data_IF_496545439065
#
_entry.id   IF_496545439065
#
_cell.length_a   1.000
_cell.length_b   1.000
_cell.length_c   1.000
_cell.angle_alpha   90.00
_cell.angle_beta   90.00
_cell.angle_gamma   90.00
#
_symmetry.space_group_name_H-M   'P 1'
#
loop_
_entity.id
_entity.type
_entity.pdbx_description
1 polymer ?
#
# COMPACT_ATOMS: atom_id res chain seq x y z
N UNK A 1 18.87 -13.75 31.76
CA UNK A 1 18.18 -11.97 32.01
C UNK A 1 18.54 -10.89 31.98
N UNK A 2 20.21 -10.84 31.61
CA UNK A 2 20.76 -9.76 30.57
C UNK A 2 20.42 -9.78 28.99
N UNK A 3 20.17 -11.30 28.45
CA UNK A 3 20.02 -11.78 27.12
C UNK A 3 18.67 -10.85 26.74
N UNK A 4 17.63 -10.91 27.50
CA UNK A 4 16.31 -10.97 27.31
C UNK A 4 16.31 -9.38 27.49
N UNK A 5 16.68 -8.53 28.44
CA UNK A 5 16.82 -6.88 28.13
C UNK A 5 17.70 -6.55 26.86
N UNK A 6 18.31 -7.47 26.68
CA UNK A 6 19.21 -6.76 25.44
C UNK A 6 18.18 -7.01 23.96
N UNK A 7 17.64 -7.73 23.92
CA UNK A 7 16.83 -8.54 22.83
C UNK A 7 15.93 -7.81 22.85
N UNK A 8 15.13 -7.00 23.82
CA UNK A 8 14.07 -6.41 23.81
C UNK A 8 14.36 -5.29 23.62
N UNK A 9 15.32 -4.19 24.03
CA UNK A 9 16.10 -2.85 23.45
C UNK A 9 16.44 -3.08 21.61
N UNK A 10 17.17 -3.94 21.40
CA UNK A 10 17.27 -3.99 19.86
C UNK A 10 15.98 -4.43 19.22
N UNK A 11 15.11 -5.20 19.41
CA UNK A 11 14.38 -5.14 18.84
C UNK A 11 13.56 -3.94 18.75
N UNK A 12 12.96 -2.92 19.88
CA UNK A 12 12.72 -2.07 20.07
C UNK A 12 12.93 -0.49 18.84
N UNK A 13 14.46 -0.68 19.08
CA UNK A 13 15.78 0.29 17.98
C UNK A 13 14.81 -0.28 16.81
N UNK A 14 14.91 -1.27 16.12
CA UNK A 14 14.41 -1.75 14.73
C UNK A 14 12.48 -1.55 15.05
N UNK A 15 12.29 -1.51 15.47
CA UNK A 15 10.84 -0.89 15.15
C UNK A 15 10.55 0.00 15.31
N UNK A 16 10.83 0.90 15.94
CA UNK A 16 11.60 2.49 16.03
C UNK A 16 12.16 2.85 14.41
N UNK A 17 13.23 2.16 14.17
CA UNK A 17 14.20 2.77 13.00
C UNK A 17 13.30 2.33 11.82
N UNK A 18 12.37 1.12 11.48
CA UNK A 18 11.00 1.07 10.55
C UNK A 18 10.18 2.15 10.56
N UNK A 19 9.80 2.34 11.22
CA UNK A 19 8.49 3.63 11.47
C UNK A 19 9.36 4.94 11.85
N UNK A 20 10.41 5.46 11.69
CA UNK A 20 10.88 6.98 11.26
C UNK A 20 11.29 6.47 10.04
N UNK A 21 11.63 5.53 9.39
CA UNK A 21 11.83 5.81 8.12
C UNK A 21 10.28 5.30 6.93
N UNK A 22 9.67 5.23 7.31
CA UNK A 22 8.16 5.69 6.89
C UNK A 22 7.48 6.72 6.85
N UNK A 23 7.50 7.63 8.10
CA UNK A 23 7.25 8.49 7.99
C UNK A 23 7.57 9.89 7.32
N UNK A 24 9.39 9.30 7.38
CA UNK A 24 10.08 10.81 6.59
C UNK A 24 9.67 10.45 5.08
N UNK A 25 9.47 9.32 4.50
CA UNK A 25 9.60 8.54 3.35
C UNK A 25 8.37 9.42 2.35
N UNK A 26 7.24 10.16 3.41
CA UNK A 26 5.95 11.57 2.83
C UNK A 26 5.46 10.88 1.99
N UNK A 27 5.72 9.68 1.33
CA UNK A 27 4.52 8.54 0.14
C UNK A 27 3.37 8.08 1.18
N UNK A 28 2.23 8.11 0.21
CA UNK A 28 1.11 7.46 0.82
C UNK A 28 1.18 6.29 0.44
N UNK A 29 1.33 4.76 0.84
CA UNK A 29 1.31 3.37 0.89
C UNK A 29 0.15 3.36 -0.44
N UNK A 30 0.77 3.53 -1.69
CA UNK A 30 0.36 2.91 -2.53
C UNK A 30 -0.54 1.67 -2.93
N UNK A 31 -1.86 1.55 -2.87
CA UNK A 31 -2.54 0.20 -3.16
C UNK A 31 -3.16 0.08 -1.46
N UNK A 32 -3.14 0.81 -0.69
CA UNK A 32 -3.84 0.66 0.65
C UNK A 32 -5.30 0.77 0.46
N UNK A 33 -5.99 0.53 -0.65
CA UNK A 33 -7.61 0.64 -0.72
C UNK A 33 -7.89 -0.43 -1.95
N UNK A 34 -6.66 -1.38 -2.23
CA UNK A 34 -7.18 -2.52 -2.27
C UNK A 34 -7.29 -2.54 -3.86
N UNK A 35 -6.55 -1.55 -4.60
CA UNK A 35 -6.87 -1.92 -6.14
C UNK A 35 -8.14 -0.30 -6.19
N UNK A 36 -8.63 -0.42 -5.35
CA UNK A 36 -9.89 0.38 -6.07
C UNK A 36 -9.53 1.28 -6.62
N UNK A 37 -8.34 1.91 -6.62
CA UNK A 37 -7.45 3.19 -7.37
C UNK A 37 -7.59 2.88 -8.67
N UNK A 38 -7.93 1.83 -9.25
CA UNK A 38 -8.46 1.46 -10.40
C UNK A 38 -9.14 1.96 -11.17
N UNK A 39 -10.52 2.24 -10.75
CA UNK A 39 -11.45 2.83 -11.45
C UNK A 39 -11.23 3.45 -12.32
N UNK A 40 -11.76 3.82 -13.70
CA UNK A 40 -11.61 4.36 -14.64
C UNK A 40 -12.44 5.93 -14.42
N UNK A 41 -11.71 6.75 -14.69
CA UNK A 41 -12.43 8.24 -14.34
C UNK A 41 -12.64 8.51 -13.07
N UNK A 42 -12.12 8.17 -11.79
CA UNK A 42 -12.18 8.77 -10.56
C UNK A 42 -11.22 9.26 -10.46
N UNK A 43 -11.15 10.80 -9.89
CA UNK A 43 -10.18 11.60 -9.56
C UNK A 43 -10.08 11.55 -8.09
N UNK A 44 -10.48 10.88 -7.36
CA UNK A 44 -11.01 10.42 -6.35
C UNK A 44 -11.09 8.58 -5.05
N UNK A 45 -10.22 8.47 -4.75
CA UNK A 45 -10.24 6.93 -3.84
C UNK A 45 -11.79 7.00 -3.55
N UNK A 46 -13.07 5.88 -3.58
CA UNK A 46 -14.20 5.81 -3.13
C UNK A 46 -14.09 5.77 -1.91
N UNK A 47 -13.11 5.21 -1.59
CA UNK A 47 -13.10 4.42 0.40
C UNK A 47 -12.64 5.26 1.08
N UNK A 48 -11.39 5.94 0.57
CA UNK A 48 -10.93 6.75 1.53
C UNK A 48 -11.38 8.46 1.20
N UNK A 49 -11.71 8.81 -0.20
CA UNK A 49 -11.99 10.30 -0.44
C UNK A 49 -10.33 11.23 -1.03
N UNK A 50 -9.68 9.93 -1.32
CA UNK A 50 -8.13 10.96 -1.29
C UNK A 50 -7.76 10.88 -2.74
N UNK A 51 -6.91 11.56 -3.17
CA UNK A 51 -6.97 11.99 -4.55
C UNK A 51 -5.96 10.88 -5.05
N UNK A 52 -5.60 10.23 -6.37
CA UNK A 52 -4.67 9.04 -6.71
C UNK A 52 -3.92 9.90 -7.72
N UNK A 53 -2.51 8.81 -7.27
CA UNK A 53 -1.65 9.44 -7.41
C UNK A 53 -1.33 9.12 -9.00
N UNK A 54 -1.13 10.68 -9.93
CA UNK A 54 -1.24 10.03 -11.46
C UNK A 54 0.20 10.22 -11.69
N UNK A 55 1.74 9.70 -11.07
CA UNK A 55 2.89 9.23 -11.02
C UNK A 55 3.53 7.57 -10.70
N UNK A 56 2.18 7.20 -9.75
CA UNK A 56 2.05 5.83 -9.94
C UNK A 56 2.27 5.15 -10.59
N UNK A 57 3.26 3.77 -10.74
CA UNK A 57 4.07 2.93 -11.62
C UNK A 57 2.68 1.64 -11.35
N UNK A 58 1.64 2.05 -10.43
CA UNK A 58 -0.06 0.98 -10.33
C UNK A 58 -0.49 1.26 -11.80
N UNK A 59 -0.14 2.94 -12.01
CA UNK A 59 -1.24 2.75 -13.75
C UNK A 59 -0.71 1.63 -14.50
N UNK A 60 0.53 1.59 -14.82
CA UNK A 60 1.42 1.19 -15.87
C UNK A 60 1.30 -0.44 -16.06
N UNK A 61 0.86 -1.01 -14.30
CA UNK A 61 0.71 -1.94 -13.91
C UNK A 61 -1.24 -2.55 -14.40
N UNK A 62 -1.76 -1.74 -14.27
CA UNK A 62 -3.25 -2.27 -14.63
C UNK A 62 -3.24 -1.81 -16.13
N UNK A 63 -2.69 -1.53 -17.04
CA UNK A 63 -2.54 -1.43 -18.68
C UNK A 63 -1.76 -3.44 -18.77
N UNK A 64 -1.45 -4.00 -17.81
CA UNK A 64 -0.84 -5.14 -18.55
C UNK A 64 -2.23 -6.09 -18.00
N UNK A 65 -2.58 -6.91 -18.97
CA UNK A 65 -3.54 -8.19 -19.26
C UNK A 65 -3.83 -9.47 -18.19
N UNK A 66 -2.47 -9.47 -17.97
CA UNK A 66 -2.42 -10.30 -16.44
C UNK A 66 -2.96 -9.49 -15.14
N UNK A 67 -3.04 -8.11 -14.89
CA UNK A 67 -3.80 -7.63 -13.73
C UNK A 67 -5.43 -7.69 -13.76
N UNK A 68 -5.89 -7.52 -14.65
CA UNK A 68 -7.23 -7.72 -14.74
C UNK A 68 -7.98 -8.84 -14.88
N UNK A 69 -7.39 -9.90 -14.74
CA UNK A 69 -8.13 -11.33 -14.48
C UNK A 69 -8.15 -11.79 -12.54
N UNK A 70 -7.28 -10.73 -11.90
CA UNK A 70 -7.30 -10.94 -10.64
C UNK A 70 -8.57 -9.78 -9.82
N UNK A 71 -9.13 -9.11 -10.46
CA UNK A 71 -9.85 -7.73 -10.41
C UNK A 71 -11.70 -8.70 -10.99
N UNK A 72 -11.17 -9.28 -12.22
CA UNK A 72 -12.54 -10.24 -13.00
C UNK A 72 -12.79 -11.36 -12.32
N UNK A 73 -12.05 -12.03 -11.62
CA UNK A 73 -12.94 -13.16 -10.96
C UNK A 73 -13.31 -12.96 -9.45
N UNK A 74 -12.82 -11.18 -8.79
CA UNK A 74 -14.05 -11.47 -7.65
C UNK A 74 -15.37 -11.00 -8.19
N UNK A 75 -15.95 -10.03 -8.96
CA UNK A 75 -16.47 -9.34 -10.04
C UNK A 75 -17.82 -10.57 -10.32
N UNK A 76 -17.39 -11.81 -11.26
CA UNK A 76 -18.00 -12.95 -11.06
C UNK A 76 -18.65 -13.81 -10.44
N UNK A 77 -18.33 -13.50 -9.21
CA UNK A 77 -18.98 -14.16 -7.69
C UNK A 77 -19.59 -13.21 -6.98
N UNK A 78 -20.35 -11.97 -7.89
CA UNK A 78 -21.73 -11.27 -6.83
C UNK A 78 -22.91 -11.56 -8.11
#
# INVERSE_FOLDING_TARGET
MATMMLAFVIFLLVMFGMAIGVIFSGRRIKGSCGGLNAIEGADRCVVCKREIDPDSPLRERMACPRARRAGEAADVAR
#
